data_IF_047360105447
#
_entry.id   IF_047360105447
#
_cell.length_a   1.000
_cell.length_b   1.000
_cell.length_c   1.000
_cell.angle_alpha   90.00
_cell.angle_beta   90.00
_cell.angle_gamma   90.00
#
_symmetry.space_group_name_H-M   'P 1'
#
loop_
_entity.id
_entity.type
_entity.pdbx_description
1 polymer ?
#
# COMPACT_ATOMS: atom_id res chain seq x y z
N UNK A 1 43.36 -44.35 -0.03
CA UNK A 1 41.57 -44.80 0.40
C UNK A 1 41.61 -43.92 -1.17
N UNK A 2 40.94 -44.96 -2.03
CA UNK A 2 40.90 -44.72 -3.41
C UNK A 2 38.88 -44.29 -3.60
N UNK A 3 38.18 -45.01 -2.44
CA UNK A 3 36.71 -44.44 -2.27
C UNK A 3 36.40 -43.05 -2.09
N UNK A 4 37.44 -42.71 -0.96
CA UNK A 4 36.91 -41.53 -0.47
C UNK A 4 37.20 -40.17 -1.49
N UNK A 5 38.73 -40.61 -2.51
CA UNK A 5 38.58 -39.35 -3.05
C UNK A 5 37.32 -39.72 -4.71
N UNK A 6 37.05 -40.79 -4.81
CA UNK A 6 36.19 -41.26 -5.58
C UNK A 6 34.77 -40.54 -4.98
N UNK A 7 34.60 -40.30 -4.01
CA UNK A 7 33.22 -39.86 -3.45
C UNK A 7 33.34 -38.20 -3.28
N UNK A 8 34.64 -37.75 -3.07
CA UNK A 8 34.98 -35.99 -3.38
C UNK A 8 34.96 -35.69 -4.76
N UNK A 9 35.26 -36.35 -5.72
CA UNK A 9 35.42 -36.08 -7.03
C UNK A 9 33.50 -36.22 -7.58
N UNK A 10 33.43 -36.85 -7.13
CA UNK A 10 31.34 -37.04 -7.45
C UNK A 10 30.34 -35.90 -7.17
N UNK A 11 30.71 -35.90 -5.46
CA UNK A 11 30.46 -34.30 -5.18
C UNK A 11 30.35 -33.42 -5.11
N UNK A 12 31.82 -33.26 -5.86
CA UNK A 12 32.21 -31.39 -6.51
C UNK A 12 31.61 -31.80 -7.87
N UNK A 13 31.66 -32.57 -8.28
CA UNK A 13 31.05 -32.61 -9.83
C UNK A 13 29.49 -32.60 -9.69
N UNK A 14 28.39 -32.99 -9.32
CA UNK A 14 27.57 -32.95 -8.16
C UNK A 14 27.18 -31.54 -8.21
N UNK A 15 28.09 -31.03 -7.27
CA UNK A 15 27.57 -29.04 -7.07
C UNK A 15 27.78 -28.50 -8.17
N UNK A 16 28.79 -28.44 -8.98
CA UNK A 16 29.12 -28.01 -10.42
C UNK A 16 28.08 -28.16 -11.25
N UNK A 17 26.90 -28.81 -11.57
CA UNK A 17 26.12 -29.51 -12.58
C UNK A 17 24.60 -28.34 -11.52
N UNK A 18 24.58 -28.25 -10.69
CA UNK A 18 23.59 -27.43 -9.39
C UNK A 18 24.26 -26.05 -9.54
N UNK A 19 25.39 -25.70 -9.35
CA UNK A 19 25.40 -24.15 -9.85
C UNK A 19 24.30 -23.48 -10.53
N UNK A 20 24.26 -24.08 -11.73
CA UNK A 20 23.47 -23.46 -13.22
C UNK A 20 22.18 -23.40 -12.89
N UNK A 21 22.18 -23.99 -12.34
CA UNK A 21 20.17 -24.68 -11.74
C UNK A 21 19.89 -23.51 -11.07
N UNK A 22 20.69 -23.83 -9.65
CA UNK A 22 20.48 -22.50 -8.61
C UNK A 22 20.57 -21.15 -8.97
N UNK A 23 21.63 -20.86 -9.82
CA UNK A 23 21.84 -19.68 -10.03
C UNK A 23 20.92 -18.86 -11.32
N UNK A 24 20.10 -19.73 -12.14
CA UNK A 24 19.20 -19.29 -12.68
C UNK A 24 17.69 -18.24 -11.34
N UNK A 25 17.70 -19.12 -10.29
CA UNK A 25 17.27 -17.97 -9.32
C UNK A 25 16.71 -16.48 -9.27
N UNK A 26 18.32 -16.39 -9.71
CA UNK A 26 18.57 -14.35 -9.51
C UNK A 26 17.86 -14.08 -10.49
N UNK A 27 17.05 -14.61 -11.69
CA UNK A 27 16.19 -14.17 -12.64
C UNK A 27 15.00 -14.14 -12.63
N UNK A 28 14.45 -14.50 -11.32
CA UNK A 28 13.44 -14.44 -10.97
C UNK A 28 12.77 -13.29 -10.64
N UNK A 29 11.35 -12.86 -11.03
CA UNK A 29 10.91 -11.17 -10.07
C UNK A 29 11.24 -11.44 -8.83
N UNK A 30 11.66 -10.36 -7.99
CA UNK A 30 11.90 -10.29 -7.02
C UNK A 30 10.62 -10.06 -6.33
N UNK A 31 9.49 -10.04 -6.43
CA UNK A 31 8.21 -10.31 -5.52
C UNK A 31 6.94 -11.20 -6.51
N UNK A 32 5.98 -11.87 -5.77
CA UNK A 32 5.09 -12.56 -6.20
C UNK A 32 4.25 -12.05 -5.46
N UNK A 33 2.87 -12.08 -6.14
CA UNK A 33 1.58 -12.03 -6.27
C UNK A 33 1.19 -12.88 -5.62
N UNK A 34 0.35 -13.26 -4.00
CA UNK A 34 -0.33 -14.72 -3.75
C UNK A 34 -1.78 -14.17 -3.48
N UNK A 35 -2.52 -15.35 -3.92
CA UNK A 35 -4.36 -15.01 -3.92
C UNK A 35 -4.18 -15.51 -2.64
N UNK A 36 -5.45 -15.14 -2.09
CA UNK A 36 -5.92 -15.41 -0.44
C UNK A 36 -6.60 -16.85 0.00
N UNK A 37 -6.80 -16.90 -1.55
CA UNK A 37 -7.63 -18.58 -1.29
C UNK A 37 -6.49 -19.59 -1.33
N UNK A 38 -5.39 -19.01 -1.54
CA UNK A 38 -4.17 -19.91 -1.68
C UNK A 38 -3.54 -20.48 -0.21
N UNK A 39 -3.77 -19.10 0.37
CA UNK A 39 -2.81 -19.69 2.08
C UNK A 39 -4.07 -19.71 2.83
N UNK A 40 -5.19 -20.02 2.86
CA UNK A 40 -6.36 -20.11 3.44
C UNK A 40 -5.93 -22.18 3.56
N UNK A 41 -5.68 -22.28 2.16
CA UNK A 41 -5.46 -23.62 1.80
C UNK A 41 -4.22 -24.35 2.80
N UNK A 42 -3.33 -23.40 3.15
CA UNK A 42 -1.93 -23.79 3.69
C UNK A 42 -2.14 -23.54 4.88
N UNK A 43 -2.75 -22.70 5.44
CA UNK A 43 -2.76 -22.01 7.13
C UNK A 43 -4.27 -23.07 7.68
N UNK A 44 -5.00 -23.68 6.88
CA UNK A 44 -6.00 -25.00 7.32
C UNK A 44 -5.15 -26.18 8.34
N UNK A 45 -4.24 -26.19 8.27
CA UNK A 45 -3.73 -27.31 8.89
C UNK A 45 -3.86 -27.06 10.51
N UNK A 46 -4.18 -26.13 11.25
CA UNK A 46 -3.45 -25.79 12.85
C UNK A 46 -4.67 -24.50 13.17
N UNK A 47 -5.82 -25.12 13.68
CA UNK A 47 -6.40 -24.24 14.83
C UNK A 47 -7.96 -23.68 14.15
N UNK A 48 -8.66 -24.41 14.70
CA UNK A 48 -10.41 -24.10 15.01
C UNK A 48 -10.33 -22.92 15.51
N UNK A 49 -11.59 -22.10 15.12
CA UNK A 49 -12.28 -20.99 16.12
C UNK A 49 -11.49 -19.56 15.76
N UNK A 50 -11.63 -18.80 14.74
CA UNK A 50 -11.80 -17.69 14.40
C UNK A 50 -12.70 -17.20 13.21
N UNK A 51 -13.49 -16.27 14.19
CA UNK A 51 -14.40 -15.72 13.17
C UNK A 51 -13.81 -14.80 12.46
N UNK A 52 -13.20 -14.42 11.89
CA UNK A 52 -12.77 -13.44 11.04
C UNK A 52 -13.93 -12.82 10.33
N UNK A 53 -13.96 -11.41 10.88
CA UNK A 53 -14.89 -10.54 10.31
C UNK A 53 -14.34 -10.40 8.34
N UNK A 54 -14.66 -11.20 7.71
CA UNK A 54 -14.29 -10.63 6.26
C UNK A 54 -14.13 -9.21 5.69
N UNK A 55 -13.75 -9.00 5.98
CA UNK A 55 -13.25 -7.62 4.87
C UNK A 55 -13.39 -7.59 4.12
N UNK A 56 -14.67 -7.19 2.72
CA UNK A 56 -14.57 -8.13 1.74
C UNK A 56 -13.85 -6.90 0.33
N UNK A 57 -12.79 -7.15 0.42
CA UNK A 57 -11.91 -6.37 -0.81
C UNK A 57 -11.39 -7.08 -1.77
N UNK A 58 -11.42 -7.31 -2.90
CA UNK A 58 -10.90 -8.16 -3.82
C UNK A 58 -9.73 -7.27 -4.41
N UNK A 59 -9.60 -6.42 -3.87
CA UNK A 59 -8.57 -5.19 -3.96
C UNK A 59 -7.10 -5.44 -3.44
N UNK A 60 -7.06 -5.88 -2.73
CA UNK A 60 -5.97 -6.23 -1.85
C UNK A 60 -4.63 -7.06 -1.66
N UNK A 61 -4.11 -6.60 -2.96
CA UNK A 61 -2.71 -8.12 -3.03
C UNK A 61 -1.99 -8.14 -2.20
N UNK A 62 -1.86 -9.49 -2.03
CA UNK A 62 -0.99 -9.97 -0.75
C UNK A 62 0.40 -9.84 -1.28
N UNK A 63 1.46 -9.75 -1.08
CA UNK A 63 2.85 -9.86 -1.87
C UNK A 63 3.45 -10.81 -0.91
N UNK A 64 4.62 -11.40 -1.66
CA UNK A 64 5.72 -12.05 -0.88
C UNK A 64 6.96 -11.77 -1.84
N UNK A 65 7.99 -12.15 -0.69
CA UNK A 65 9.56 -11.60 -1.52
C UNK A 65 9.73 -12.92 -2.28
N UNK A 66 10.49 -12.81 -2.99
CA UNK A 66 10.71 -14.25 -4.17
C UNK A 66 12.06 -14.52 -4.41
N UNK A 67 12.18 -14.92 -3.21
CA UNK A 67 13.66 -14.96 -3.13
C UNK A 67 13.76 -16.93 -2.85
N UNK A 68 14.65 -17.57 -3.69
CA UNK A 68 15.16 -18.88 -3.75
C UNK A 68 15.93 -19.02 -2.19
N UNK A 69 15.67 -19.48 -1.47
CA UNK A 69 16.88 -19.88 -0.33
C UNK A 69 17.95 -20.52 -0.85
N UNK A 70 17.86 -21.65 -1.66
CA UNK A 70 19.07 -22.61 -2.14
C UNK A 70 20.23 -21.47 -2.79
N UNK A 71 19.79 -20.52 -3.12
CA UNK A 71 20.92 -19.32 -3.44
C UNK A 71 21.67 -18.88 -2.27
N UNK A 72 21.71 -18.83 -1.10
CA UNK A 72 22.09 -18.59 -0.14
C UNK A 72 22.74 -19.66 0.48
N UNK A 73 22.52 -20.99 0.03
CA UNK A 73 23.09 -22.59 0.47
C UNK A 73 24.45 -21.99 -0.72
N UNK A 74 24.05 -22.19 -2.01
CA UNK A 74 24.93 -22.17 -3.01
C UNK A 74 26.28 -20.99 -2.83
N UNK A 75 26.00 -20.01 -1.81
CA UNK A 75 26.73 -18.67 -1.60
C UNK A 75 28.02 -19.47 -0.52
N UNK A 76 26.85 -20.21 0.14
CA UNK A 76 27.82 -20.69 1.54
C UNK A 76 29.09 -21.83 1.19
N UNK A 77 28.31 -23.01 0.29
CA UNK A 77 28.87 -24.23 -0.33
C UNK A 77 30.35 -23.38 -1.18
N UNK A 78 30.26 -22.27 -1.92
CA UNK A 78 31.18 -21.70 -2.84
C UNK A 78 32.31 -21.13 -1.97
N UNK A 79 32.31 -20.30 -1.43
CA UNK A 79 32.79 -20.08 -0.08
C UNK A 79 33.64 -21.08 0.65
N UNK A 80 32.56 -22.15 1.00
CA UNK A 80 33.79 -23.48 1.61
C UNK A 80 34.69 -23.84 0.56
N UNK A 81 33.79 -24.07 -0.60
CA UNK A 81 34.69 -25.15 -1.36
C UNK A 81 36.04 -23.81 -2.16
N UNK A 82 36.15 -22.58 -1.84
CA UNK A 82 36.96 -21.75 -1.91
C UNK A 82 37.93 -21.78 -1.33
N UNK A 83 37.91 -22.22 -0.08
CA UNK A 83 38.44 -21.85 1.22
C UNK A 83 39.12 -23.73 1.26
N UNK A 84 38.87 -24.27 0.34
CA UNK A 84 39.22 -25.88 0.45
C UNK A 84 40.23 -25.56 -0.95
N UNK A 85 40.21 -24.91 -1.37
CA UNK A 85 41.19 -24.96 -3.31
C UNK A 85 40.84 -25.39 -4.28
N UNK A 86 39.73 -25.69 -3.92
CA UNK A 86 38.86 -25.98 -5.06
C UNK A 86 38.81 -25.29 -6.52
N UNK A 87 38.52 -25.83 -7.27
CA UNK A 87 38.20 -24.78 -8.83
C UNK A 87 36.60 -24.35 -8.60
N UNK A 88 36.16 -23.12 -8.48
CA UNK A 88 34.95 -22.47 -8.72
C UNK A 88 34.47 -21.93 -9.60
N UNK A 89 33.09 -22.06 -10.19
CA UNK A 89 32.63 -21.32 -11.41
C UNK A 89 32.30 -19.77 -11.33
N UNK A 90 32.57 -19.32 -12.46
CA UNK A 90 32.63 -17.84 -12.16
C UNK A 90 30.97 -17.42 -11.87
N UNK A 91 29.93 -17.66 -12.24
CA UNK A 91 28.71 -17.64 -11.97
C UNK A 91 28.78 -18.33 -10.29
N UNK A 92 29.12 -19.02 -9.20
CA UNK A 92 29.11 -18.86 -7.98
C UNK A 92 29.59 -17.51 -7.39
N UNK A 93 31.33 -17.32 -7.99
CA UNK A 93 31.99 -16.68 -7.09
C UNK A 93 31.34 -15.34 -7.48
N UNK A 94 31.06 -14.51 -8.60
CA UNK A 94 29.71 -13.58 -9.00
C UNK A 94 28.84 -13.74 -7.85
N UNK A 95 28.41 -14.32 -7.85
CA UNK A 95 26.93 -14.86 -7.04
C UNK A 95 27.52 -14.21 -5.33
N UNK A 96 28.35 -15.21 -4.98
CA UNK A 96 29.39 -15.05 -3.51
C UNK A 96 29.78 -13.58 -3.03
N UNK A 97 29.88 -12.86 -4.49
CA UNK A 97 30.77 -11.58 -4.13
C UNK A 97 29.45 -10.37 -3.86
N UNK A 98 28.31 -10.86 -4.19
CA UNK A 98 27.39 -10.13 -4.32
C UNK A 98 25.62 -10.30 -2.92
N UNK A 99 26.60 -11.36 -2.14
CA UNK A 99 25.93 -11.56 -0.85
C UNK A 99 24.86 -10.91 0.11
N UNK A 100 26.24 -9.70 0.07
CA UNK A 100 25.69 -8.50 1.28
C UNK A 100 24.29 -8.01 0.89
N UNK A 101 24.93 -7.33 -0.77
CA UNK A 101 23.82 -6.54 -1.60
C UNK A 101 21.79 -7.67 -1.42
N UNK A 102 22.65 -9.27 -2.01
CA UNK A 102 21.29 -10.07 -2.12
C UNK A 102 20.70 -9.92 -0.66
N UNK A 103 21.13 -10.23 0.33
CA UNK A 103 20.82 -10.30 2.09
C UNK A 103 19.77 -8.73 2.23
N UNK A 104 20.55 -7.83 1.81
CA UNK A 104 20.24 -6.50 1.68
C UNK A 104 18.67 -6.39 1.22
N UNK A 105 18.42 -6.48 -0.11
CA UNK A 105 17.69 -6.43 -0.73
C UNK A 105 16.26 -7.27 -0.08
N UNK A 106 16.61 -8.57 0.41
CA UNK A 106 15.73 -9.34 0.72
C UNK A 106 15.33 -8.52 2.13
N UNK A 107 15.42 -8.22 2.92
CA UNK A 107 15.25 -7.02 4.02
C UNK A 107 14.59 -6.54 3.79
N UNK A 108 15.14 -5.28 2.82
CA UNK A 108 14.61 -4.20 2.62
C UNK A 108 12.89 -4.31 1.66
N UNK A 109 13.29 -5.22 1.14
CA UNK A 109 11.63 -5.94 0.50
C UNK A 109 11.08 -6.58 1.35
N UNK A 110 11.22 -7.07 1.99
CA UNK A 110 10.27 -7.66 3.51
C UNK A 110 9.56 -6.88 4.66
N UNK A 111 10.37 -5.58 4.65
CA UNK A 111 9.87 -4.47 5.26
C UNK A 111 9.22 -3.45 4.74
N UNK A 112 9.40 -3.41 2.87
CA UNK A 112 8.34 -2.95 2.30
C UNK A 112 7.11 -3.86 2.22
N UNK A 113 7.09 -5.00 1.81
CA UNK A 113 5.84 -5.61 1.87
C UNK A 113 5.35 -5.80 2.88
N UNK A 114 5.81 -5.64 4.57
CA UNK A 114 5.01 -5.82 5.97
C UNK A 114 4.34 -4.14 5.82
N UNK A 115 4.94 -3.12 5.52
CA UNK A 115 4.53 -1.85 5.66
C UNK A 115 3.63 -1.48 4.49
N UNK A 116 3.81 -1.83 3.16
CA UNK A 116 2.07 -2.17 1.83
C UNK A 116 1.00 -2.67 2.99
N UNK A 117 0.89 -3.73 3.88
CA UNK A 117 -0.06 -4.66 4.37
C UNK A 117 -0.58 -3.80 5.58
N UNK A 118 0.38 -3.15 6.04
CA UNK A 118 -0.18 -2.64 7.48
C UNK A 118 -0.90 -1.10 6.55
N UNK A 119 -0.64 -0.70 5.87
CA UNK A 119 -1.05 0.47 5.04
C UNK A 119 -2.55 0.11 4.82
N UNK A 120 -2.37 -0.59 4.15
CA UNK A 120 -3.33 -1.40 3.87
C UNK A 120 -4.76 -1.94 4.40
N UNK A 121 -4.48 -2.15 5.78
CA UNK A 121 -5.61 -2.58 7.06
C UNK A 121 -5.97 -1.45 7.69
N UNK A 122 -5.11 -0.04 7.41
CA UNK A 122 -5.38 1.01 8.64
C UNK A 122 -6.57 1.59 7.47
N UNK A 123 -6.77 1.23 6.05
CA UNK A 123 -7.70 1.94 5.41
C UNK A 123 -8.88 1.65 5.73
N UNK A 124 -10.51 2.53 6.30
CA UNK A 124 -11.24 2.21 6.43
C UNK A 124 -12.26 2.11 5.28
N UNK A 125 -13.24 1.08 6.31
CA UNK A 125 -13.99 0.40 4.81
C UNK A 125 -15.09 1.45 4.17
N UNK A 126 -15.54 2.77 4.67
CA UNK A 126 -16.30 3.95 3.86
C UNK A 126 -15.37 4.38 2.95
N UNK A 127 -14.49 4.73 2.89
CA UNK A 127 -13.09 5.03 1.71
C UNK A 127 -12.54 4.22 1.20
N UNK A 128 -12.81 3.51 1.15
CA UNK A 128 -12.14 1.96 -0.30
C UNK A 128 -12.30 2.29 -1.44
N UNK A 129 -13.68 2.88 -1.52
CA UNK A 129 -14.29 3.31 -3.09
C UNK A 129 -13.51 4.47 -3.53
N UNK A 130 -13.17 5.71 -2.55
CA UNK A 130 -12.62 6.99 -2.49
C UNK A 130 -11.26 6.96 -2.89
N UNK A 131 -10.66 6.01 -2.21
CA UNK A 131 -9.06 5.72 -2.45
C UNK A 131 -8.57 4.70 -3.58
N UNK A 132 -9.46 4.41 -4.29
CA UNK A 132 -9.30 3.39 -5.33
C UNK A 132 -8.16 3.57 -5.92
N UNK A 133 -8.40 4.79 -6.61
CA UNK A 133 -7.30 5.44 -7.82
C UNK A 133 -5.82 5.41 -7.53
N UNK A 134 -5.99 6.11 -6.13
CA UNK A 134 -4.73 5.92 -4.89
C UNK A 134 -3.99 4.40 -4.92
N UNK A 135 -5.00 3.80 -4.67
CA UNK A 135 -4.27 2.45 -4.81
C UNK A 135 -3.78 1.96 -5.96
N UNK A 136 -4.84 2.06 -6.88
CA UNK A 136 -4.21 1.50 -8.16
C UNK A 136 -2.88 2.25 -8.17
N UNK A 137 -2.70 3.45 -8.09
CA UNK A 137 -1.41 4.08 -8.64
C UNK A 137 0.04 3.29 -8.03
N UNK A 138 -0.25 3.22 -6.64
CA UNK A 138 0.80 2.28 -5.55
C UNK A 138 0.25 0.86 -6.03
N UNK A 139 -0.41 -0.13 -6.59
CA UNK A 139 -0.30 -0.86 -7.27
C UNK A 139 0.66 -0.85 -8.34
N UNK A 140 0.78 0.21 -9.61
CA UNK A 140 1.21 0.16 -10.64
C UNK A 140 2.92 0.39 -10.13
N UNK A 141 3.26 1.44 -9.48
CA UNK A 141 4.29 1.25 -8.65
C UNK A 141 5.34 0.34 -8.06
N UNK A 142 4.00 -0.64 -7.43
CA UNK A 142 4.57 -2.01 -7.33
C UNK A 142 4.87 -2.94 -8.44
N UNK A 143 4.34 -3.03 -9.64
CA UNK A 143 4.10 -3.69 -10.61
C UNK A 143 5.40 -4.28 -11.50
N UNK A 144 6.29 -3.06 -11.96
CA UNK A 144 7.64 -3.47 -11.89
C UNK A 144 8.71 -4.99 -10.95
N UNK A 145 8.09 -4.47 -10.03
CA UNK A 145 8.26 -6.07 -8.77
C UNK A 145 8.24 -7.21 -9.46
N UNK A 146 7.10 -7.23 -9.32
CA UNK A 146 6.34 -8.66 -10.06
C UNK A 146 6.81 -9.36 -11.23
N UNK A 147 6.83 -8.34 -11.99
CA UNK A 147 7.16 -8.32 -13.87
C UNK A 147 8.52 -8.93 -14.44
N UNK A 148 9.23 -7.05 -14.15
CA UNK A 148 10.44 -6.96 -15.23
C UNK A 148 11.88 -7.03 -14.34
N UNK A 149 11.65 -6.46 -12.73
CA UNK A 149 12.78 -6.56 -11.97
C UNK A 149 12.95 -8.07 -11.36
N UNK A 150 14.12 -8.36 -11.70
CA UNK A 150 15.00 -9.34 -11.10
C UNK A 150 16.08 -9.20 -9.73
N UNK A 151 16.26 -10.41 -9.14
CA UNK A 151 17.99 -10.20 -8.25
C UNK A 151 18.73 -9.95 -9.03
N UNK A 152 18.86 -10.15 -9.83
CA UNK A 152 19.97 -9.50 -10.72
C UNK A 152 20.33 -8.06 -11.26
N UNK A 153 18.96 -7.67 -11.27
CA UNK A 153 18.60 -6.38 -11.57
C UNK A 153 19.61 -4.96 -11.14
N UNK A 154 20.13 -4.38 -11.17
CA UNK A 154 21.19 -3.00 -10.69
C UNK A 154 20.07 -2.26 -10.45
N UNK A 155 18.23 -2.25 -10.36
CA UNK A 155 17.94 -1.08 -9.90
C UNK A 155 16.95 -1.03 -8.98
N UNK A 156 17.32 -2.23 -8.50
CA UNK A 156 16.40 -2.72 -6.95
C UNK A 156 16.59 -1.58 -5.99
N UNK A 157 17.47 -1.47 -5.87
CA UNK A 157 17.93 -0.04 -5.37
C UNK A 157 16.41 1.12 -4.98
N UNK A 158 16.51 1.68 -7.06
CA UNK A 158 15.69 2.50 -7.20
C UNK A 158 14.20 2.75 -6.97
N UNK A 159 14.01 1.17 -7.40
CA UNK A 159 12.64 0.63 -7.07
C UNK A 159 12.39 0.51 -5.82
N UNK A 160 12.92 -0.22 -4.59
CA UNK A 160 12.86 -0.55 -3.09
C UNK A 160 12.47 1.25 -2.49
N UNK A 161 13.81 2.15 -3.14
CA UNK A 161 12.81 3.81 -3.00
C UNK A 161 11.73 4.26 -3.29
N UNK A 162 11.63 4.28 -4.44
CA UNK A 162 10.57 4.49 -5.37
C UNK A 162 9.06 3.98 -4.59
N UNK A 163 8.94 2.83 -4.07
CA UNK A 163 8.30 2.19 -3.63
C UNK A 163 7.97 2.39 -2.29
N UNK A 164 9.33 2.69 -1.36
CA UNK A 164 8.89 3.12 0.01
C UNK A 164 8.54 4.65 0.34
N UNK A 165 9.12 5.42 -0.95
CA UNK A 165 8.69 7.37 -0.71
C UNK A 165 7.09 7.26 -1.34
N UNK A 166 6.44 6.42 -2.30
CA UNK A 166 5.02 5.99 -2.21
C UNK A 166 4.15 5.98 -1.39
N UNK A 167 4.61 4.64 -0.49
CA UNK A 167 4.23 4.22 0.75
C UNK A 167 4.14 5.29 2.11
N UNK A 168 5.25 5.89 2.27
CA UNK A 168 5.54 7.03 2.93
C UNK A 168 4.42 8.19 2.55
N UNK A 169 4.19 8.85 1.50
CA UNK A 169 3.33 9.63 1.11
C UNK A 169 1.59 9.14 1.14
N UNK A 170 1.55 7.90 1.00
CA UNK A 170 -0.13 7.31 1.15
C UNK A 170 -0.36 7.41 2.54
N UNK A 171 1.09 6.97 3.62
CA UNK A 171 0.77 6.91 4.62
C UNK A 171 0.26 7.70 5.75
N UNK A 172 1.29 9.07 5.32
CA UNK A 172 0.69 10.42 5.96
C UNK A 172 -0.23 10.57 5.08
N UNK A 173 -0.94 10.95 4.01
CA UNK A 173 -2.47 11.35 3.26
C UNK A 173 -3.16 10.07 4.48
N UNK A 174 -3.47 9.22 4.39
CA UNK A 174 -3.92 8.49 5.25
C UNK A 174 -4.28 8.61 7.10
N UNK A 175 -2.72 8.91 7.70
CA UNK A 175 -2.32 9.59 9.02
C UNK A 175 -3.34 10.83 9.19
N UNK A 176 -3.53 11.90 8.46
CA UNK A 176 -4.16 13.21 7.79
C UNK A 176 -5.61 12.97 7.99
N UNK A 177 -6.01 12.01 7.07
CA UNK A 177 -7.47 12.15 6.81
C UNK A 177 -8.25 11.49 8.32
N UNK A 178 -7.33 9.94 8.66
CA UNK A 178 -7.80 9.87 10.06
C UNK A 178 -7.56 10.61 11.21
N UNK A 179 -7.03 11.58 10.85
CA UNK A 179 -7.32 12.74 12.18
C UNK A 179 -7.88 13.90 12.23
N UNK A 180 -8.04 14.30 10.56
CA UNK A 180 -9.66 15.03 10.60
C UNK A 180 -10.99 14.53 11.17
N UNK A 181 -10.82 12.84 10.73
CA UNK A 181 -12.25 12.34 10.80
C UNK A 181 -12.16 12.14 12.57
N UNK A 182 -11.07 12.22 13.00
CA UNK A 182 -11.08 11.59 14.29
C UNK A 182 -11.79 12.78 15.59
N UNK A 183 -10.62 13.75 15.14
CA UNK A 183 -10.53 15.64 15.83
C UNK A 183 -11.52 16.09 15.78
N UNK A 184 -11.83 16.32 14.88
CA UNK A 184 -12.47 17.19 14.04
C UNK A 184 -14.08 17.24 13.05
N UNK A 185 -14.39 16.29 13.00
CA UNK A 185 -15.60 15.49 13.09
C UNK A 185 -16.26 14.98 13.87
N UNK A 186 -15.67 13.77 13.98
CA UNK A 186 -16.35 12.81 15.16
C UNK A 186 -16.31 13.86 16.53
N UNK A 187 -14.93 13.75 17.19
CA UNK A 187 -15.25 14.67 17.93
C UNK A 187 -16.03 16.18 18.69
N UNK A 188 -16.11 16.50 17.07
CA UNK A 188 -17.04 17.94 17.51
C UNK A 188 -18.53 17.39 16.92
N UNK A 189 -18.73 16.54 16.44
CA UNK A 189 -20.21 15.84 16.61
C UNK A 189 -20.90 15.20 18.16
N UNK A 190 -19.53 14.84 18.34
CA UNK A 190 -19.78 14.33 19.66
C UNK A 190 -20.13 15.69 21.01
N UNK A 191 -19.50 16.49 20.74
CA UNK A 191 -19.90 17.48 21.42
C UNK A 191 -21.35 18.38 21.34
N UNK A 192 -21.60 18.36 19.93
CA UNK A 192 -22.53 18.87 19.76
C UNK A 192 -23.85 17.87 20.03
N UNK A 193 -23.47 16.56 20.31
CA UNK A 193 -24.78 15.57 20.37
C UNK A 193 -24.93 15.46 22.52
N UNK A 194 -23.63 15.97 22.84
CA UNK A 194 -23.86 16.05 24.42
C UNK A 194 -24.24 17.37 24.79
N UNK A 195 -24.16 18.25 23.76
CA UNK A 195 -24.89 19.67 24.60
C UNK A 195 -25.70 19.91 25.34
N UNK A 196 -25.53 20.72 26.41
CA UNK A 196 -26.73 20.92 27.29
C UNK A 196 -28.02 21.58 26.99
N UNK A 197 -29.15 21.54 26.43
CA UNK A 197 -30.49 22.28 26.03
C UNK A 197 -31.24 22.68 26.93
N UNK A 198 -31.46 21.89 28.17
CA UNK A 198 -32.16 22.34 29.31
C UNK A 198 -31.54 21.85 30.33
N UNK A 199 -31.58 22.57 31.63
CA UNK A 199 -30.76 22.06 32.69
C UNK A 199 -31.95 21.98 33.75
N UNK A 200 -32.66 21.17 34.60
CA UNK A 200 -33.30 20.76 35.50
C UNK A 200 -32.77 20.99 36.88
N UNK A 201 -32.84 22.02 37.72
CA UNK A 201 -32.47 22.34 38.88
C UNK A 201 -32.59 21.17 39.87
N UNK A 202 -31.67 21.02 40.58
CA UNK A 202 -31.34 19.62 41.51
C UNK A 202 -31.35 20.25 43.18
N UNK A 203 -31.38 21.59 43.20
CA UNK A 203 -31.45 22.08 44.72
C UNK A 203 -32.62 22.44 45.39
N UNK A 204 -33.25 23.68 44.48
CA UNK A 204 -33.93 24.69 44.67
C UNK A 204 -35.04 25.02 43.87
N UNK A 205 -36.64 24.57 43.87
CA UNK A 205 -37.51 24.72 43.17
C UNK A 205 -37.48 26.09 42.83
N UNK A 206 -37.58 25.99 41.32
CA UNK A 206 -37.38 27.49 39.96
C UNK A 206 -39.17 27.96 39.69
N UNK A 207 -39.11 28.60 39.55
CA UNK A 207 -40.96 29.26 38.71
C UNK A 207 -40.76 28.83 37.68
N UNK A 208 -41.87 28.43 37.10
CA UNK A 208 -42.07 28.23 35.26
C UNK A 208 -41.56 29.32 34.59
N UNK A 209 -41.97 30.56 35.50
CA UNK A 209 -40.84 31.74 34.23
C UNK A 209 -40.00 31.74 33.82
N UNK A 210 -39.21 31.55 35.49
CA UNK A 210 -37.75 31.36 35.37
C UNK A 210 -37.13 29.74 34.67
N UNK A 211 -37.35 28.94 34.71
CA UNK A 211 -37.17 28.04 34.06
C UNK A 211 -37.19 28.36 32.51
N UNK A 212 -38.33 28.86 32.15
CA UNK A 212 -38.50 28.76 30.75
C UNK A 212 -37.50 29.80 30.08
N UNK A 213 -37.48 30.85 31.04
CA UNK A 213 -36.27 32.15 30.74
C UNK A 213 -34.90 31.21 30.77
N UNK A 214 -34.51 30.28 31.56
CA UNK A 214 -33.65 29.88 31.21
C UNK A 214 -33.07 28.92 30.41
N UNK A 215 -34.11 28.14 29.99
CA UNK A 215 -33.99 27.13 29.19
C UNK A 215 -33.85 27.97 27.48
N UNK A 216 -34.31 29.15 27.54
CA UNK A 216 -34.71 29.84 26.27
C UNK A 216 -32.75 30.20 26.02
N UNK A 217 -32.17 30.84 27.28
CA UNK A 217 -31.09 31.42 27.46
C UNK A 217 -29.76 30.23 26.72
N UNK A 218 -30.23 29.04 27.08
CA UNK A 218 -29.21 27.62 26.96
C UNK A 218 -29.30 27.69 25.49
N UNK A 219 -30.70 27.28 25.47
CA UNK A 219 -31.26 27.40 24.02
C UNK A 219 -30.28 28.14 22.61
N UNK A 220 -30.40 29.36 22.97
CA UNK A 220 -30.07 30.66 22.52
C UNK A 220 -28.47 30.45 22.36
N UNK A 221 -27.64 30.47 23.16
CA UNK A 221 -26.19 30.18 23.28
C UNK A 221 -25.78 28.71 22.61
N UNK A 222 -26.43 27.95 22.66
CA UNK A 222 -26.24 26.46 21.86
C UNK A 222 -26.56 26.11 20.54
N UNK A 223 -27.80 27.10 20.07
CA UNK A 223 -28.20 27.30 18.76
C UNK A 223 -26.74 27.86 18.18
N UNK A 224 -26.23 29.18 18.52
CA UNK A 224 -25.10 29.60 18.16
C UNK A 224 -24.03 28.78 18.05
N UNK A 225 -23.89 27.44 18.73
CA UNK A 225 -22.06 27.02 18.73
C UNK A 225 -22.39 25.97 18.15
N UNK A 226 -23.58 25.35 18.21
CA UNK A 226 -24.28 24.24 17.37
C UNK A 226 -24.01 24.49 15.63
N UNK A 227 -24.31 26.00 15.51
CA UNK A 227 -23.91 26.52 14.02
C UNK A 227 -22.51 26.54 13.86
N UNK A 228 -21.62 26.61 14.66
CA UNK A 228 -20.64 27.32 14.37
C UNK A 228 -19.52 25.84 14.26
N UNK A 229 -19.97 25.09 15.18
CA UNK A 229 -19.09 23.64 15.28
C UNK A 229 -20.33 23.23 13.93
N UNK A 230 -20.99 22.92 13.66
CA UNK A 230 -21.24 22.45 12.03
C UNK A 230 -21.06 22.52 11.11
N UNK A 231 -20.33 24.24 10.72
CA UNK A 231 -20.28 24.45 9.70
C UNK A 231 -18.04 23.95 10.14
N UNK A 232 -17.40 24.36 10.97
CA UNK A 232 -16.56 23.44 11.20
C UNK A 232 -16.04 22.04 10.79
N UNK A 233 -17.02 21.08 10.98
CA UNK A 233 -17.20 19.42 10.66
C UNK A 233 -17.37 20.29 8.90
N UNK A 234 -18.46 20.63 8.55
CA UNK A 234 -18.39 20.78 7.17
C UNK A 234 -17.37 21.18 6.27
N UNK A 235 -16.59 22.22 6.55
CA UNK A 235 -14.96 22.45 6.23
C UNK A 235 -13.93 20.81 6.33
N UNK A 236 -14.16 20.54 7.51
CA UNK A 236 -13.21 18.83 7.91
C UNK A 236 -13.63 17.96 6.94
N UNK A 237 -15.06 17.92 6.66
CA UNK A 237 -15.53 16.60 5.35
C UNK A 237 -14.92 16.99 4.01
N UNK A 238 -15.01 18.60 3.63
CA UNK A 238 -14.28 18.94 2.10
C UNK A 238 -13.08 19.31 2.37
N UNK A 239 -12.07 19.03 3.49
CA UNK A 239 -10.74 18.79 3.63
C UNK A 239 -10.25 17.56 3.65
N UNK A 240 -11.01 16.53 3.69
CA UNK A 240 -11.02 15.14 4.05
C UNK A 240 -11.41 14.54 2.34
N UNK A 241 -12.39 15.16 1.88
CA UNK A 241 -12.42 15.07 0.49
C UNK A 241 -11.11 15.55 -0.83
N UNK A 242 -11.18 16.54 -0.37
CA UNK A 242 -10.00 17.10 -1.32
C UNK A 242 -8.46 16.71 -1.20
N UNK A 243 -8.38 16.33 0.11
CA UNK A 243 -6.84 15.17 0.46
C UNK A 243 -6.56 13.67 -0.23
N UNK A 244 -8.65 13.06 -0.25
CA UNK A 244 -8.30 11.98 -0.46
C UNK A 244 -8.73 11.68 -2.48
N UNK A 245 -9.40 13.05 -3.03
CA UNK A 245 -9.43 13.18 -4.65
C UNK A 245 -8.97 14.11 -4.97
N UNK A 246 -8.03 15.14 -4.46
CA UNK A 246 -7.71 16.36 -5.08
C UNK A 246 -7.01 15.96 -6.77
N UNK A 247 -6.35 14.59 -6.66
CA UNK A 247 -5.51 14.26 -7.91
C UNK A 247 -6.52 13.56 -9.29
N UNK A 248 -8.08 13.63 -8.46
CA UNK A 248 -8.82 13.27 -9.33
C UNK A 248 -9.47 13.74 -10.10
N UNK A 249 -9.75 15.13 -9.61
CA UNK A 249 -10.43 16.46 -10.08
C UNK A 249 -9.57 16.93 -10.72
N UNK A 250 -8.10 17.35 -10.72
CA UNK A 250 -7.46 17.84 -11.69
C UNK A 250 -7.00 16.93 -12.84
N UNK A 251 -7.17 15.75 -12.47
CA UNK A 251 -6.94 15.10 -13.77
C UNK A 251 -7.77 14.99 -15.00
N UNK A 252 -8.60 15.01 -14.55
CA UNK A 252 -10.75 15.37 -15.23
C UNK A 252 -10.10 16.38 -16.38
N UNK A 253 -10.24 17.72 -15.82
CA UNK A 253 -10.27 18.88 -16.54
C UNK A 253 -9.21 19.00 -17.29
N UNK A 254 -7.79 17.65 -17.63
CA UNK A 254 -7.16 18.19 -19.02
C UNK A 254 -7.73 17.47 -19.98
N UNK A 255 -8.97 16.90 -19.99
CA UNK A 255 -9.24 15.80 -20.87
C UNK A 255 -10.35 16.39 -21.59
N UNK A 256 -11.24 17.42 -21.37
CA UNK A 256 -12.51 17.70 -21.96
C UNK A 256 -12.22 18.88 -23.34
N UNK A 257 -10.89 19.59 -23.17
CA UNK A 257 -10.15 20.30 -24.47
C UNK A 257 -9.62 19.77 -25.64
N UNK A 258 -9.78 18.35 -26.16
CA UNK A 258 -9.40 17.90 -27.02
C UNK A 258 -10.00 17.09 -28.17
N UNK A 259 -11.57 17.50 -28.24
CA UNK A 259 -12.19 17.34 -29.63
C UNK A 259 -13.41 17.87 -30.19
N UNK A 260 -12.78 19.29 -30.80
CA UNK A 260 -13.60 20.54 -31.28
C UNK A 260 -12.97 21.28 -32.32
N UNK A 261 -12.09 20.24 -33.45
CA UNK A 261 -11.41 21.47 -34.16
C UNK A 261 -11.43 19.88 -35.37
N UNK A 262 -12.24 19.99 -35.89
CA UNK A 262 -12.18 18.94 -37.49
C UNK A 262 -13.71 18.27 -38.03
N UNK A 263 -14.29 19.32 -38.44
CA UNK A 263 -15.52 19.03 -39.45
C UNK A 263 -16.02 20.07 -39.82
N UNK A 264 -15.29 20.54 -41.11
CA UNK A 264 -16.23 21.50 -42.09
C UNK A 264 -15.70 21.31 -42.99
N UNK A 265 -16.49 20.12 -43.69
CA UNK A 265 -16.47 19.53 -45.35
C UNK A 265 -17.03 20.50 -46.29
N UNK A 266 -16.54 21.60 -46.83
CA UNK A 266 -16.91 21.70 -47.96
C UNK A 266 -17.91 21.64 -48.67
N UNK A 267 -18.90 22.36 -48.67
CA UNK A 267 -20.15 22.86 -49.70
C UNK A 267 -19.99 24.13 -50.57
N UNK A 268 -19.90 23.81 -51.93
CA UNK A 268 -20.25 24.30 -53.18
C UNK A 268 -21.13 26.33 -52.68
N UNK A 269 -19.64 26.78 -53.45
CA UNK A 269 -20.53 28.10 -54.61
C UNK A 269 -19.92 28.19 -55.79
N UNK A 270 -20.68 27.56 -56.73
CA UNK A 270 -20.30 27.79 -58.41
C UNK A 270 -20.73 29.05 -58.68
N UNK A 271 -20.07 30.41 -58.71
CA UNK A 271 -20.53 31.62 -59.10
C UNK A 271 -20.14 31.49 -60.65
N UNK A 272 -21.68 31.56 -61.19
CA UNK A 272 -21.66 32.27 -62.64
C UNK A 272 -21.56 33.30 -62.76
N UNK A 273 -20.53 34.24 -63.19
CA UNK A 273 -20.42 35.65 -64.07
C UNK A 273 -19.61 35.60 -65.35
N UNK A 274 -19.43 35.85 -66.31
CA UNK A 274 -18.77 35.90 -67.30
C UNK A 274 -18.62 35.12 -68.59
#
# INVERSE_FOLDING_TARGET
SKVLLSYEILYHRGWLRQVDVVATGIHSSILLRVNRDDLLSAASVHIGTASVVTSTSQTNPEYLVNFDPNILELIRETQCLARLGLEIPKEAAILAQREDYLKRYYQELTQLVEKNKRLREKIKQPFEALLAPKIHRLNDIIKPGLTSITWASLTINDFINSVNSALDEFDLMLDRANDLITYRIDAVLDEIATMTLCEIPDDEPITPEQFLHNTQDLCNVASKQIQIKSHNVEDAVLEVIDLLCGDIISSNEGNDNMQYSGAALNADDEETDG
#
